data_IF_171424833864
#
_entry.id   IF_171424833864
#
_cell.length_a   1.000
_cell.length_b   1.000
_cell.length_c   1.000
_cell.angle_alpha   90.00
_cell.angle_beta   90.00
_cell.angle_gamma   90.00
#
_symmetry.space_group_name_H-M   'P 1'
#
loop_
_entity.id
_entity.type
_entity.pdbx_description
1 polymer ?
#
# COMPACT_ATOMS: atom_id res chain seq x y z
N UNK A 1 -15.42 11.07 17.33
CA UNK A 1 -15.22 12.16 16.18
C UNK A 1 -15.92 11.75 15.08
N UNK A 2 -15.92 12.72 14.17
CA UNK A 2 -16.56 12.46 12.95
C UNK A 2 -16.02 13.12 11.87
N UNK A 3 -15.14 12.30 11.45
CA UNK A 3 -14.41 12.40 10.24
C UNK A 3 -14.94 12.96 8.76
N UNK A 4 -15.03 13.86 8.06
CA UNK A 4 -15.23 13.95 6.95
C UNK A 4 -14.99 12.86 5.70
N UNK A 5 -16.11 12.40 4.96
CA UNK A 5 -15.99 11.71 3.72
C UNK A 5 -15.35 12.58 2.30
N UNK A 6 -14.19 12.48 1.99
CA UNK A 6 -13.71 13.50 0.78
C UNK A 6 -13.51 12.08 -0.60
N UNK A 7 -14.24 12.42 -1.34
CA UNK A 7 -14.81 11.93 -2.99
C UNK A 7 -13.48 12.80 -4.12
N UNK A 8 -12.26 12.11 -4.49
CA UNK A 8 -11.97 12.63 -5.96
C UNK A 8 -12.41 11.96 -6.95
N UNK A 9 -12.96 12.80 -7.84
CA UNK A 9 -13.67 12.34 -9.04
C UNK A 9 -13.12 13.08 -10.14
N UNK A 10 -12.47 12.48 -11.59
CA UNK A 10 -13.05 13.38 -13.01
C UNK A 10 -13.84 12.71 -14.03
N UNK A 11 -13.69 11.99 -14.60
CA UNK A 11 -14.66 11.62 -15.39
C UNK A 11 -15.15 10.51 -15.90
N UNK A 12 -14.85 9.28 -14.68
CA UNK A 12 -15.29 8.17 -15.15
C UNK A 12 -16.70 7.91 -14.29
N UNK A 13 -18.17 9.11 -14.34
CA UNK A 13 -19.54 8.66 -14.05
C UNK A 13 -20.15 7.10 -13.21
N UNK A 14 -19.78 6.08 -13.90
CA UNK A 14 -20.13 5.06 -13.51
C UNK A 14 -19.06 4.53 -12.35
N UNK A 15 -17.90 4.87 -12.61
CA UNK A 15 -16.64 4.26 -10.92
C UNK A 15 -17.16 5.51 -9.84
N UNK A 16 -17.88 6.63 -9.97
CA UNK A 16 -17.83 7.21 -9.13
C UNK A 16 -19.65 6.75 -8.52
N UNK A 17 -20.50 6.62 -9.51
CA UNK A 17 -22.37 5.84 -9.00
C UNK A 17 -22.04 4.86 -7.72
N UNK A 18 -20.56 3.90 -8.64
CA UNK A 18 -20.69 2.89 -7.75
C UNK A 18 -19.67 3.11 -6.39
N UNK A 19 -19.10 3.84 -6.19
CA UNK A 19 -18.10 4.41 -4.88
C UNK A 19 -19.62 4.95 -4.14
N UNK A 20 -20.40 5.64 -4.60
CA UNK A 20 -21.24 6.18 -3.90
C UNK A 20 -22.71 5.39 -3.62
N UNK A 21 -23.05 4.15 -4.63
CA UNK A 21 -23.40 2.95 -3.76
C UNK A 21 -23.30 2.09 -3.03
N UNK A 22 -21.81 2.13 -2.59
CA UNK A 22 -21.35 1.33 -1.69
C UNK A 22 -21.24 1.94 -0.50
N UNK A 23 -21.24 3.41 -0.50
CA UNK A 23 -21.19 4.10 0.86
C UNK A 23 -22.66 4.22 0.77
N UNK A 24 -23.47 4.40 0.51
CA UNK A 24 -24.89 4.17 1.16
C UNK A 24 -25.37 3.03 1.57
N UNK A 25 -24.63 1.60 1.29
CA UNK A 25 -24.39 0.71 2.27
C UNK A 25 -23.83 0.40 3.40
N UNK A 26 -23.59 1.55 3.58
CA UNK A 26 -22.21 0.93 4.92
C UNK A 26 -23.28 1.31 5.92
N UNK A 27 -22.28 1.17 7.38
CA UNK A 27 -22.66 1.46 8.63
C UNK A 27 -22.35 2.82 9.14
N UNK A 28 -23.11 3.86 9.66
CA UNK A 28 -22.85 5.26 10.19
C UNK A 28 -23.78 5.19 11.42
N UNK A 29 -22.74 6.05 12.76
CA UNK A 29 -23.43 6.30 13.69
C UNK A 29 -24.74 6.81 13.58
N UNK A 30 -26.23 6.02 14.21
CA UNK A 30 -27.10 6.65 14.57
C UNK A 30 -27.19 8.20 14.55
N UNK A 31 -26.05 9.57 15.39
CA UNK A 31 -26.74 10.39 15.55
C UNK A 31 -26.13 11.15 13.80
N UNK A 32 -26.07 10.68 12.91
CA UNK A 32 -25.47 11.23 11.68
C UNK A 32 -24.46 12.75 11.59
N UNK A 33 -24.84 13.25 10.64
CA UNK A 33 -23.85 14.79 10.54
C UNK A 33 -22.22 14.21 10.14
N UNK A 34 -22.46 13.35 9.22
CA UNK A 34 -21.15 12.89 8.59
C UNK A 34 -21.22 13.75 7.11
N UNK A 35 -19.94 14.20 7.16
CA UNK A 35 -19.88 15.26 6.03
C UNK A 35 -19.38 14.55 4.89
N UNK A 36 -20.02 14.70 3.76
CA UNK A 36 -19.68 14.17 2.01
C UNK A 36 -19.13 15.61 1.73
N UNK A 37 -18.06 15.55 0.88
CA UNK A 37 -17.67 16.18 0.14
C UNK A 37 -17.08 15.44 -0.86
N UNK A 38 -17.87 15.80 -2.77
CA UNK A 38 -17.46 14.97 -3.67
C UNK A 38 -16.64 16.45 -4.69
N UNK A 39 -15.43 16.00 -4.48
CA UNK A 39 -14.36 16.89 -5.24
C UNK A 39 -14.21 16.66 -6.84
N UNK A 40 -14.61 17.28 -7.98
CA UNK A 40 -14.46 16.78 -9.49
C UNK A 40 -13.50 17.42 -9.76
N UNK A 41 -12.64 17.34 -10.15
CA UNK A 41 -11.58 17.77 -11.23
C UNK A 41 -12.10 18.00 -12.75
N UNK A 42 -11.36 19.22 -13.19
CA UNK A 42 -11.88 20.06 -14.67
C UNK A 42 -10.99 19.03 -15.92
N UNK A 43 -11.47 19.09 -16.89
CA UNK A 43 -10.71 18.95 -17.99
C UNK A 43 -10.29 19.96 -18.38
N UNK A 44 -9.59 19.40 -19.64
CA UNK A 44 -8.91 20.35 -20.44
C UNK A 44 -10.04 21.35 -21.10
N UNK A 45 -10.82 20.94 -21.16
CA UNK A 45 -12.41 21.62 -22.07
C UNK A 45 -13.44 21.77 -20.73
N UNK A 46 -12.99 21.90 -19.99
CA UNK A 46 -14.11 21.89 -18.38
C UNK A 46 -14.31 20.82 -17.62
N UNK A 47 -15.22 20.85 -16.79
CA UNK A 47 -15.93 19.78 -16.24
C UNK A 47 -16.73 19.20 -17.22
N UNK A 48 -16.80 17.42 -16.79
CA UNK A 48 -17.62 16.47 -17.39
C UNK A 48 -18.86 16.83 -17.16
N UNK A 49 -19.85 17.06 -17.76
CA UNK A 49 -21.23 17.04 -17.20
C UNK A 49 -21.87 15.74 -16.24
N UNK A 50 -21.52 14.75 -17.03
CA UNK A 50 -21.92 13.44 -16.64
C UNK A 50 -21.82 12.83 -15.07
N UNK A 51 -20.88 13.10 -14.78
CA UNK A 51 -19.78 13.16 -13.54
C UNK A 51 -20.36 13.70 -12.50
N UNK A 52 -20.76 15.15 -12.72
CA UNK A 52 -21.05 16.09 -12.19
C UNK A 52 -22.64 15.91 -12.13
N UNK A 53 -23.44 15.58 -13.01
CA UNK A 53 -24.85 14.85 -12.33
C UNK A 53 -25.07 13.88 -11.40
N UNK A 54 -24.14 12.66 -11.73
CA UNK A 54 -23.62 11.82 -10.83
C UNK A 54 -23.90 12.43 -9.03
N UNK A 55 -22.67 13.17 -9.01
CA UNK A 55 -22.68 14.00 -8.09
C UNK A 55 -23.82 14.91 -7.27
N UNK A 56 -24.11 15.56 -7.98
CA UNK A 56 -25.47 16.54 -7.67
C UNK A 56 -26.49 15.59 -7.06
N UNK A 57 -27.02 14.69 -8.34
CA UNK A 57 -28.42 13.94 -8.07
C UNK A 57 -28.35 13.18 -6.79
N UNK A 58 -26.83 12.87 -6.40
CA UNK A 58 -26.72 11.52 -5.26
C UNK A 58 -27.29 11.95 -4.18
N UNK A 59 -28.41 11.31 -3.47
CA UNK A 59 -28.90 11.76 -2.08
C UNK A 59 -28.45 11.07 -0.66
N UNK A 60 -27.38 12.03 0.07
CA UNK A 60 -26.70 11.66 1.53
C UNK A 60 -27.85 11.55 2.71
N UNK A 61 -28.21 11.07 3.07
CA UNK A 61 -28.40 10.70 4.25
C UNK A 61 -28.34 10.98 5.84
N UNK A 62 -26.99 10.45 5.78
CA UNK A 62 -25.91 10.52 7.04
C UNK A 62 -25.68 11.35 7.06
N UNK A 63 -25.44 13.23 6.44
CA UNK A 63 -25.17 14.13 6.45
C UNK A 63 -25.37 15.14 5.61
N UNK A 64 -24.39 16.65 5.96
CA UNK A 64 -24.38 17.56 4.59
C UNK A 64 -23.36 17.02 3.78
N UNK A 65 -23.82 17.33 2.47
CA UNK A 65 -23.84 16.67 1.57
C UNK A 65 -22.84 18.47 0.58
N UNK A 66 -21.73 18.15 -0.05
CA UNK A 66 -20.81 19.36 -0.64
C UNK A 66 -20.47 18.58 -1.78
N UNK A 67 -20.46 19.33 -3.16
CA UNK A 67 -20.24 18.92 -4.32
C UNK A 67 -19.14 20.29 -4.83
N UNK A 68 -17.58 20.17 -5.09
CA UNK A 68 -17.10 20.82 -5.29
C UNK A 68 -16.67 20.82 -6.73
N UNK A 69 -16.85 21.63 -7.74
CA UNK A 69 -16.22 21.55 -9.47
C UNK A 69 -14.94 22.77 -8.94
N UNK A 70 -13.96 22.26 -10.00
CA UNK A 70 -13.23 22.55 -10.53
C UNK A 70 -12.91 23.19 -11.88
N UNK A 71 -13.41 24.11 -12.49
CA UNK A 71 -13.05 24.44 -13.44
C UNK A 71 -12.07 24.19 -13.92
N UNK A 72 -10.49 24.77 -13.60
CA UNK A 72 -9.26 24.30 -14.10
C UNK A 72 -8.86 22.94 -13.54
N UNK A 73 -8.39 22.23 -14.64
CA UNK A 73 -7.48 20.92 -14.50
C UNK A 73 -6.69 21.40 -13.32
N UNK A 74 -7.03 20.58 -12.31
CA UNK A 74 -5.56 20.30 -11.22
C UNK A 74 -4.83 19.42 -11.23
N UNK A 75 -4.76 18.37 -12.13
CA UNK A 75 -4.23 16.64 -12.00
C UNK A 75 -4.53 15.81 -10.60
N UNK A 76 -3.67 15.06 -11.08
CA UNK A 76 -3.84 14.25 -9.98
C UNK A 76 -3.28 14.67 -8.39
N UNK A 77 -2.15 15.21 -8.76
CA UNK A 77 -1.09 15.70 -7.83
C UNK A 77 -2.06 16.85 -6.80
N UNK A 78 -2.28 17.57 -8.01
CA UNK A 78 -2.88 19.11 -7.06
C UNK A 78 -4.50 18.40 -6.52
N UNK A 79 -5.20 17.93 -7.26
CA UNK A 79 -6.31 17.08 -6.51
C UNK A 79 -6.51 16.14 -5.24
N UNK A 80 -5.39 15.62 -5.13
CA UNK A 80 -4.93 15.50 -3.63
C UNK A 80 -4.72 16.06 -2.93
N UNK A 81 -3.80 16.99 -3.16
CA UNK A 81 -3.59 18.27 -2.25
C UNK A 81 -4.45 18.98 -1.17
N UNK A 82 -5.51 19.01 -2.64
CA UNK A 82 -6.76 20.04 -2.46
C UNK A 82 -7.75 19.35 -1.33
N UNK A 83 -7.84 17.79 -1.50
CA UNK A 83 -8.78 16.95 -1.02
C UNK A 83 -8.16 16.88 0.71
N UNK A 84 -6.94 16.28 0.35
CA UNK A 84 -5.89 16.87 1.88
C UNK A 84 -6.02 17.39 2.58
N UNK A 85 -5.90 18.69 2.02
CA UNK A 85 -5.99 19.98 2.60
C UNK A 85 -7.51 20.40 3.29
N UNK A 86 -8.58 19.60 2.54
CA UNK A 86 -9.90 19.53 3.59
C UNK A 86 -9.84 19.49 5.16
N UNK A 87 -8.75 18.57 5.63
CA UNK A 87 -8.70 18.65 7.05
C UNK A 87 -8.61 19.89 7.89
N UNK A 88 -7.95 21.30 6.98
CA UNK A 88 -8.07 22.39 8.13
C UNK A 88 -9.74 22.78 8.02
N UNK A 89 -10.64 22.47 7.27
CA UNK A 89 -11.91 22.44 7.57
C UNK A 89 -12.56 21.83 8.58
N UNK A 90 -12.36 20.26 7.65
CA UNK A 90 -13.20 19.27 8.75
C UNK A 90 -12.43 18.76 10.05
N UNK A 91 -11.04 18.96 10.04
CA UNK A 91 -10.64 18.54 10.95
C UNK A 91 -9.73 16.96 10.58
N UNK A 92 -10.66 15.91 10.67
CA UNK A 92 -10.21 14.65 10.22
C UNK A 92 -11.00 14.12 8.60
N UNK A 93 -10.34 13.61 8.01
CA UNK A 93 -10.69 13.14 6.29
C UNK A 93 -10.41 11.73 6.26
N UNK A 94 -11.50 11.25 5.84
CA UNK A 94 -11.33 9.84 4.81
C UNK A 94 -11.26 10.31 3.52
N UNK A 95 -10.12 10.28 2.72
CA UNK A 95 -10.07 10.20 1.38
C UNK A 95 -10.26 9.11 0.32
N UNK A 96 -11.21 9.43 -0.40
CA UNK A 96 -11.38 7.84 -1.42
C UNK A 96 -10.97 8.49 -2.78
N UNK A 97 -10.58 7.35 -4.00
CA UNK A 97 -10.57 7.45 -5.02
C UNK A 97 -11.90 7.25 -5.77
N UNK A 98 -12.56 7.84 -6.63
CA UNK A 98 -13.51 7.80 -7.61
C UNK A 98 -13.96 5.60 -8.37
N UNK A 99 -12.04 5.29 -8.49
CA UNK A 99 -12.68 3.99 -8.62
C UNK A 99 -12.58 2.81 -7.43
N UNK A 100 -12.87 3.33 -6.40
CA UNK A 100 -13.16 2.32 -5.06
C UNK A 100 -14.23 1.58 -4.74
N UNK A 101 -14.23 0.38 -3.93
CA UNK A 101 -15.56 0.20 -2.99
C UNK A 101 -14.97 0.48 -1.52
N UNK A 102 -16.20 0.65 -1.13
CA UNK A 102 -15.98 0.38 0.46
C UNK A 102 -16.69 -0.63 1.24
N UNK A 103 -15.67 -1.17 2.36
CA UNK A 103 -16.22 -1.84 3.18
C UNK A 103 -17.94 -1.32 4.05
N UNK A 104 -18.65 -2.28 4.17
CA UNK A 104 -20.19 -1.81 5.02
C UNK A 104 -19.26 -1.54 6.79
N UNK A 105 -18.12 -1.55 7.10
CA UNK A 105 -17.63 -0.71 8.12
C UNK A 105 -16.64 -0.20 8.10
N UNK A 106 -16.03 -0.06 7.33
CA UNK A 106 -14.93 1.62 6.42
C UNK A 106 -14.67 2.04 7.94
N UNK A 107 -15.94 2.86 7.70
CA UNK A 107 -16.23 4.38 8.93
C UNK A 107 -16.29 4.21 10.01
N UNK A 108 -16.18 3.02 10.43
CA UNK A 108 -16.17 2.53 12.05
C UNK A 108 -14.61 2.19 12.33
N UNK A 109 -14.12 1.59 11.38
CA UNK A 109 -12.46 1.81 11.55
C UNK A 109 -11.73 2.75 11.73
N UNK A 110 -12.03 3.71 10.45
CA UNK A 110 -11.03 4.76 10.17
C UNK A 110 -11.72 5.87 11.38
N UNK A 111 -12.33 5.88 11.90
CA UNK A 111 -13.13 6.17 12.90
C UNK A 111 -12.09 6.58 14.54
N UNK A 112 -12.03 4.84 14.69
CA UNK A 112 -11.65 4.24 15.91
C UNK A 112 -9.92 4.48 14.83
N UNK A 113 -9.31 4.16 14.26
CA UNK A 113 -8.09 4.50 14.26
C UNK A 113 -7.82 5.98 13.74
N UNK A 114 -8.60 6.28 13.58
CA UNK A 114 -7.87 7.67 13.52
C UNK A 114 -7.91 8.46 14.77
N UNK A 115 -8.86 8.00 15.94
CA UNK A 115 -8.88 8.73 17.50
C UNK A 115 -7.72 7.96 17.97
N UNK A 116 -7.72 6.40 17.82
CA UNK A 116 -6.16 5.71 18.35
C UNK A 116 -4.94 6.42 18.65
N UNK A 117 -4.40 6.78 16.58
CA UNK A 117 -3.39 6.96 15.99
C UNK A 117 -3.15 8.92 16.10
N UNK A 118 -4.06 9.36 17.17
CA UNK A 118 -4.00 11.00 16.48
C UNK A 118 -2.79 11.62 17.08
N UNK A 119 -2.63 11.01 18.26
CA UNK A 119 -1.43 11.61 19.24
C UNK A 119 -0.05 11.00 19.37
N UNK A 120 0.48 10.33 18.20
CA UNK A 120 1.30 9.70 17.71
C UNK A 120 1.91 10.68 16.56
N UNK A 121 3.09 10.54 17.00
CA UNK A 121 3.86 11.89 15.81
C UNK A 121 4.63 10.80 14.74
N UNK A 122 4.74 9.75 14.98
CA UNK A 122 5.34 8.54 14.05
C UNK A 122 4.49 8.16 13.58
N UNK A 123 2.95 8.18 12.97
CA UNK A 123 2.54 7.74 12.08
C UNK A 123 1.98 8.93 11.29
N UNK A 124 1.91 8.90 10.11
CA UNK A 124 1.75 9.74 9.00
C UNK A 124 0.74 9.93 8.37
N UNK A 125 0.02 8.27 8.73
CA UNK A 125 -1.85 8.57 8.17
C UNK A 125 -2.00 6.92 7.98
N UNK A 126 -3.18 6.93 7.89
CA UNK A 126 -3.76 5.50 7.63
C UNK A 126 -4.00 5.38 6.26
N UNK A 127 -4.30 3.92 5.81
CA UNK A 127 -4.53 3.40 4.45
C UNK A 127 -6.03 2.60 5.33
N UNK A 128 -6.83 1.98 4.27
CA UNK A 128 -7.77 1.51 4.31
C UNK A 128 -7.90 -0.02 3.69
N UNK A 129 -7.00 -0.16 2.44
CA UNK A 129 -6.34 -1.48 1.67
C UNK A 129 -5.74 -2.06 2.75
N UNK A 130 -6.05 -3.14 3.06
CA UNK A 130 -4.77 -4.41 3.24
C UNK A 130 -4.39 -4.78 2.25
N UNK A 131 -2.71 -4.38 2.84
CA UNK A 131 -1.23 -4.69 1.52
C UNK A 131 -1.21 -6.21 1.76
N UNK A 132 -1.28 -6.78 0.56
CA UNK A 132 -0.94 -8.22 0.52
C UNK A 132 0.40 -8.35 -0.47
N UNK A 133 0.56 -7.80 -1.18
CA UNK A 133 1.81 -7.26 -1.94
C UNK A 133 3.14 -6.51 -1.87
N UNK A 134 4.44 -7.08 -1.58
CA UNK A 134 5.60 -6.08 -2.30
C UNK A 134 5.60 -5.32 -3.17
N UNK A 135 5.31 -3.54 -3.57
CA UNK A 135 5.43 -2.93 -4.26
C UNK A 135 6.65 -3.16 -5.31
N UNK A 136 7.30 -3.67 -5.00
CA UNK A 136 8.36 -3.65 -5.76
C UNK A 136 8.83 -4.74 -6.83
N UNK A 137 8.31 -6.23 -6.40
CA UNK A 137 8.20 -7.16 -6.72
C UNK A 137 7.18 -7.87 -6.91
N UNK A 138 5.73 -7.19 -6.54
CA UNK A 138 4.60 -7.91 -6.69
C UNK A 138 4.43 -9.21 -6.39
N UNK A 139 5.68 -9.48 -5.53
CA UNK A 139 5.45 -11.13 -4.55
C UNK A 139 4.18 -10.75 -3.69
N UNK A 140 4.08 -12.32 -2.70
CA UNK A 140 2.64 -11.82 -1.57
C UNK A 140 3.57 -10.83 -0.26
N UNK A 141 3.11 -10.32 0.01
CA UNK A 141 3.71 -9.74 1.65
C UNK A 141 2.32 -10.16 2.52
N UNK A 142 2.80 -10.40 3.68
CA UNK A 142 1.69 -11.07 4.96
C UNK A 142 2.27 -10.64 5.90
N UNK A 143 2.05 -9.77 6.54
CA UNK A 143 2.76 -9.17 7.89
C UNK A 143 2.57 -10.16 9.09
N UNK A 144 3.20 -10.51 9.50
CA UNK A 144 3.22 -10.95 10.82
C UNK A 144 1.77 -10.84 11.76
N UNK A 145 1.31 -11.88 12.15
CA UNK A 145 -0.01 -11.69 12.87
C UNK A 145 0.57 -11.22 14.56
N UNK A 146 0.28 -10.15 15.28
CA UNK A 146 -0.39 -10.07 16.69
C UNK A 146 -1.76 -10.34 16.86
N UNK A 147 -2.10 -9.38 18.27
CA UNK A 147 -3.27 -9.69 18.63
C UNK A 147 -3.74 -8.20 18.39
N UNK A 148 -3.43 -7.39 17.38
CA UNK A 148 -3.97 -5.69 17.29
C UNK A 148 -4.77 -6.10 15.29
N UNK A 149 -5.43 -5.25 15.10
CA UNK A 149 -6.62 -5.61 13.91
C UNK A 149 -4.91 -4.42 12.74
N UNK A 150 -4.29 -3.83 13.13
CA UNK A 150 -3.41 -3.35 12.28
C UNK A 150 -2.03 -3.87 12.06
N UNK A 151 -1.12 -2.79 11.22
CA UNK A 151 -0.20 -3.41 11.44
C UNK A 151 1.06 -2.02 10.67
N UNK A 152 2.25 -1.89 10.22
CA UNK A 152 2.65 -0.47 10.03
C UNK A 152 3.54 -0.73 9.10
N UNK A 153 3.58 -0.21 7.85
CA UNK A 153 4.74 -0.04 6.65
C UNK A 153 4.97 1.73 6.46
N UNK A 154 6.51 1.77 6.50
CA UNK A 154 6.89 3.16 6.00
C UNK A 154 6.12 3.66 4.43
N UNK A 155 5.75 2.71 3.59
CA UNK A 155 5.02 3.11 2.44
C UNK A 155 3.38 3.11 2.57
N UNK A 156 3.02 4.63 2.22
CA UNK A 156 2.03 5.19 1.99
C UNK A 156 1.09 4.45 1.32
N UNK A 157 -0.04 3.37 0.84
CA UNK A 157 -0.85 3.03 -0.65
C UNK A 157 -1.81 3.83 -0.46
N UNK A 158 -2.10 4.13 -1.56
CA UNK A 158 -3.14 5.18 -1.67
C UNK A 158 -4.54 5.15 -1.57
N UNK A 159 -5.42 3.52 -1.91
CA UNK A 159 -6.15 2.81 -1.82
C UNK A 159 -6.87 3.05 -0.83
N UNK A 160 -7.47 4.12 -0.86
CA UNK A 160 -8.81 5.04 0.58
C UNK A 160 -7.16 5.27 1.52
N UNK A 161 -7.48 6.55 2.13
CA UNK A 161 -6.84 6.71 2.88
C UNK A 161 -7.22 8.04 4.22
N UNK A 162 -6.85 8.29 5.29
CA UNK A 162 -7.15 8.85 6.32
C UNK A 162 -6.54 10.07 7.28
N UNK A 163 -6.43 10.57 7.43
CA UNK A 163 -5.43 11.91 8.15
C UNK A 163 -6.18 12.69 9.14
N UNK A 164 -5.75 12.87 10.44
CA UNK A 164 -6.09 13.90 10.82
C UNK A 164 -5.15 15.25 10.34
N UNK A 165 -5.84 16.45 10.56
CA UNK A 165 -5.33 17.71 10.52
C UNK A 165 -3.64 17.73 11.10
N UNK A 166 -3.03 17.08 12.15
CA UNK A 166 -2.10 17.17 12.72
C UNK A 166 -1.35 16.43 11.44
N UNK A 167 -1.59 15.09 11.13
CA UNK A 167 -0.75 14.32 10.07
C UNK A 167 -0.96 14.97 8.95
N UNK A 168 -1.67 15.73 8.34
CA UNK A 168 -1.62 16.27 7.08
C UNK A 168 -0.46 17.86 7.14
N UNK A 169 -1.00 17.99 8.24
CA UNK A 169 -0.32 19.75 8.13
C UNK A 169 1.84 19.03 8.63
N UNK A 170 1.68 18.19 9.32
CA UNK A 170 2.92 17.45 9.17
C UNK A 170 3.69 16.94 7.63
N UNK A 171 3.03 16.51 6.80
CA UNK A 171 3.08 16.17 5.33
C UNK A 171 3.16 17.65 5.03
N UNK A 172 2.49 18.57 4.97
CA UNK A 172 2.52 19.78 4.10
C UNK A 172 4.26 20.76 4.57
N UNK A 173 4.47 20.68 6.25
CA UNK A 173 5.45 21.03 6.36
C UNK A 173 6.51 20.68 5.92
N UNK A 174 6.83 19.47 5.85
CA UNK A 174 8.19 18.70 4.95
C UNK A 174 7.66 18.66 3.92
N UNK A 175 6.87 18.77 3.47
CA UNK A 175 6.85 19.10 1.86
C UNK A 175 7.57 20.24 1.53
N UNK A 176 7.06 21.31 2.27
CA UNK A 176 7.67 22.94 1.93
C UNK A 176 8.73 23.07 2.40
N UNK A 177 9.47 22.06 3.19
CA UNK A 177 11.02 22.20 3.89
C UNK A 177 12.21 22.26 2.46
N UNK A 178 11.36 21.66 1.19
CA UNK A 178 12.14 22.03 -0.15
C UNK A 178 13.08 21.19 -0.61
N UNK A 179 13.38 19.61 0.03
CA UNK A 179 13.75 18.65 -0.65
C UNK A 179 12.90 17.67 -1.13
N UNK A 180 12.03 17.78 -2.22
CA UNK A 180 11.56 16.82 -2.67
C UNK A 180 11.88 15.78 -3.63
N UNK A 181 13.14 15.94 -4.08
CA UNK A 181 13.58 15.38 -5.38
C UNK A 181 13.78 14.04 -5.10
N UNK A 182 14.12 12.77 -5.92
CA UNK A 182 13.74 11.40 -5.57
C UNK A 182 15.51 10.94 -6.57
N UNK A 183 16.16 11.64 -5.38
CA UNK A 183 17.58 10.62 -6.48
C UNK A 183 18.19 9.85 -5.18
N UNK A 184 19.09 9.02 -5.67
CA UNK A 184 20.22 8.01 -4.82
C UNK A 184 21.27 8.70 -3.98
N UNK A 185 21.14 10.60 -3.99
CA UNK A 185 22.08 11.45 -3.77
C UNK A 185 21.24 11.60 -2.38
N UNK A 186 19.89 11.87 -2.66
CA UNK A 186 19.31 12.64 -1.82
C UNK A 186 18.33 11.88 -0.30
N UNK A 187 18.43 10.18 -0.11
CA UNK A 187 17.52 9.36 0.59
C UNK A 187 18.20 8.25 0.38
N UNK A 188 18.66 7.24 1.26
CA UNK A 188 19.01 6.13 1.35
C UNK A 188 17.76 5.05 1.75
N UNK A 189 16.28 5.87 2.06
CA UNK A 189 15.67 5.25 2.98
C UNK A 189 14.05 5.02 2.06
N UNK A 190 14.14 5.39 0.63
CA UNK A 190 13.50 4.36 -0.31
C UNK A 190 13.96 3.61 -1.51
N UNK A 191 13.10 2.99 -2.13
CA UNK A 191 13.58 1.99 -3.50
C UNK A 191 14.05 2.75 -4.67
N UNK A 192 15.10 2.32 -5.37
CA UNK A 192 15.49 2.58 -6.51
C UNK A 192 14.69 3.37 -7.92
N UNK A 193 13.65 2.29 -7.81
CA UNK A 193 12.31 2.16 -8.53
C UNK A 193 11.44 3.87 -8.38
N UNK A 194 11.72 4.37 -7.24
CA UNK A 194 11.40 5.60 -6.83
C UNK A 194 11.89 6.27 -8.17
N UNK A 195 13.50 6.60 -8.39
CA UNK A 195 13.96 7.60 -8.79
C UNK A 195 13.21 8.05 -10.42
N UNK A 196 12.78 7.02 -10.88
CA UNK A 196 12.19 7.39 -12.27
C UNK A 196 10.74 8.15 -12.27
N UNK A 197 10.59 8.25 -11.11
CA UNK A 197 9.21 9.54 -10.89
C UNK A 197 9.28 10.78 -10.83
N UNK A 198 8.79 11.28 -11.46
CA UNK A 198 8.82 13.37 -11.58
C UNK A 198 8.28 13.11 -9.58
N UNK A 199 8.92 14.20 -9.39
CA UNK A 199 9.03 14.73 -8.08
C UNK A 199 7.94 15.48 -7.44
N UNK A 200 7.35 15.38 -8.20
CA UNK A 200 5.36 15.54 -7.48
C UNK A 200 4.48 14.50 -7.81
N UNK A 201 5.11 13.47 -7.95
CA UNK A 201 4.11 12.13 -7.75
C UNK A 201 3.49 11.81 -6.41
N UNK A 202 2.28 12.55 -6.02
CA UNK A 202 1.60 11.47 -5.02
C UNK A 202 2.37 10.93 -4.11
N UNK A 203 2.52 9.68 -5.01
CA UNK A 203 2.57 7.87 -4.28
C UNK A 203 4.51 8.05 -3.60
N UNK A 204 5.28 8.20 -4.73
CA UNK A 204 6.93 8.53 -4.48
C UNK A 204 6.94 9.31 -3.30
N UNK A 205 6.43 10.71 -3.58
CA UNK A 205 6.52 11.92 -3.05
C UNK A 205 5.86 11.64 -1.37
N UNK A 206 5.32 11.03 -1.05
CA UNK A 206 4.47 10.13 0.55
C UNK A 206 5.11 9.26 0.92
N UNK A 207 5.54 8.44 0.01
CA UNK A 207 6.87 7.13 0.69
C UNK A 207 8.37 8.20 1.43
N UNK A 208 8.39 8.81 0.39
CA UNK A 208 9.73 9.66 1.13
C UNK A 208 9.87 10.61 2.23
N UNK A 209 8.96 11.36 2.17
CA UNK A 209 8.12 12.04 3.15
C UNK A 209 8.04 10.48 4.53
N UNK A 210 7.66 9.91 4.50
CA UNK A 210 7.17 8.46 5.60
C UNK A 210 8.94 7.95 5.77
N UNK A 211 9.79 7.95 5.06
CA UNK A 211 10.81 7.24 4.74
C UNK A 211 11.55 8.41 5.73
N UNK A 212 11.69 9.40 5.17
CA UNK A 212 12.78 10.82 5.32
C UNK A 212 12.61 10.90 7.04
N UNK A 213 11.22 10.84 8.02
CA UNK A 213 10.88 11.06 8.74
C UNK A 213 10.62 10.07 9.93
N UNK A 214 10.85 8.88 9.46
CA UNK A 214 11.15 7.41 10.47
C UNK A 214 9.42 7.60 10.67
N UNK A 215 8.23 7.76 10.15
CA UNK A 215 7.00 7.47 9.68
C UNK A 215 6.13 6.17 9.31
N UNK A 216 5.07 5.84 9.62
CA UNK A 216 4.54 4.63 9.02
C UNK A 216 3.36 4.75 9.26
N UNK A 217 2.91 4.36 8.15
CA UNK A 217 1.57 3.76 7.97
C UNK A 217 0.87 3.21 8.60
N UNK A 218 -0.58 3.59 9.03
CA UNK A 218 -1.20 2.41 9.55
C UNK A 218 -2.12 1.86 8.98
N UNK A 219 -1.65 0.14 8.64
CA UNK A 219 -2.64 -0.52 7.52
C UNK A 219 -4.03 -1.61 8.66
N UNK A 220 -5.02 -1.44 7.83
CA UNK A 220 -5.69 -3.28 8.12
C UNK A 220 -5.52 -4.60 8.32
N UNK A 221 -5.47 -5.61 9.23
CA UNK A 221 -5.37 -6.92 8.64
C UNK A 221 -6.11 -7.26 7.67
N UNK A 222 -7.65 -6.67 7.33
CA UNK A 222 -8.52 -7.28 6.55
C UNK A 222 -9.25 -5.94 5.84
N UNK A 223 -9.18 -5.63 4.36
CA UNK A 223 -9.27 -4.65 3.73
C UNK A 223 -10.62 -4.04 3.88
N UNK A 224 -10.78 -2.55 3.84
CA UNK A 224 -12.02 -1.62 4.00
C UNK A 224 -11.90 -1.16 2.71
N UNK A 225 -11.31 -1.02 1.92
CA UNK A 225 -11.21 -0.25 0.52
C UNK A 225 -10.88 -1.96 -0.31
N UNK A 226 -10.99 -2.21 -1.42
CA UNK A 226 -10.95 -2.39 -2.66
C UNK A 226 -10.98 -1.53 -4.24
N UNK A 227 -10.24 -2.07 -4.24
CA UNK A 227 -9.94 -1.28 -6.51
C UNK A 227 -11.16 -1.87 -7.29
N UNK A 228 -12.24 -1.32 -8.38
CA UNK A 228 -13.39 -2.28 -9.06
C UNK A 228 -11.96 -2.49 -10.43
N UNK A 229 -10.87 -1.66 -10.34
CA UNK A 229 -10.08 -2.54 -11.42
C UNK A 229 -10.25 -2.10 -12.95
N UNK A 230 -10.90 -0.46 -12.35
CA UNK A 230 -10.97 0.09 -13.93
C UNK A 230 -10.05 0.77 -14.70
N UNK A 231 -9.89 0.87 -15.87
CA UNK A 231 -8.67 1.75 -16.23
C UNK A 231 -8.53 3.12 -15.82
N UNK A 232 -7.47 3.32 -15.94
CA UNK A 232 -6.87 4.82 -15.52
C UNK A 232 -5.53 5.47 -15.99
N UNK A 233 -4.92 6.12 -15.61
CA UNK A 233 -4.00 7.01 -16.06
C UNK A 233 -2.68 6.60 -16.04
N UNK A 234 -2.77 5.11 -15.13
CA UNK A 234 -1.90 4.36 -14.87
C UNK A 234 -1.88 2.82 -15.36
N UNK A 235 -2.93 2.51 -15.92
CA UNK A 235 -3.34 1.03 -16.51
C UNK A 235 -3.93 1.43 -17.91
N UNK A 236 -3.44 0.57 -18.76
CA UNK A 236 -4.38 0.47 -19.94
C UNK A 236 -5.39 0.10 -20.32
N UNK A 237 -5.51 -1.10 -18.98
CA UNK A 237 -6.93 -2.17 -19.53
C UNK A 237 -7.29 -2.50 -17.89
N UNK A 238 -8.25 -3.30 -17.59
CA UNK A 238 -9.21 -3.65 -16.40
C UNK A 238 -7.99 -4.61 -15.69
N UNK A 239 -7.58 -4.13 -14.43
CA UNK A 239 -6.95 -5.10 -13.83
C UNK A 239 -7.25 -5.66 -12.09
N UNK A 240 -7.49 -6.61 -12.29
CA UNK A 240 -8.21 -7.45 -10.92
C UNK A 240 -6.99 -8.20 -10.25
N UNK A 241 -5.83 -7.49 -10.23
CA UNK A 241 -4.61 -7.49 -9.29
C UNK A 241 -4.83 -6.74 -7.54
N UNK A 242 -5.17 -5.82 -7.68
CA UNK A 242 -5.07 -5.28 -6.17
C UNK A 242 -6.58 -5.16 -6.13
N UNK A 243 -7.52 -6.14 -6.30
CA UNK A 243 -8.66 -6.29 -5.59
C UNK A 243 -8.30 -7.10 -4.37
N UNK A 244 -9.08 -6.55 -3.64
CA UNK A 244 -8.98 -7.49 -1.89
C UNK A 244 -10.56 -7.88 -1.31
N UNK A 245 -10.72 -8.99 -0.72
CA UNK A 245 -11.71 -8.82 0.12
C UNK A 245 -12.04 -7.92 1.05
N UNK A 246 -13.28 -7.34 1.17
CA UNK A 246 -13.37 -6.36 2.03
C UNK A 246 -14.22 -7.03 3.39
N UNK A 247 -13.87 -6.18 4.44
CA UNK A 247 -14.52 -7.01 5.65
C UNK A 247 -15.82 -6.48 5.85
N UNK A 248 -16.39 -7.14 6.67
CA UNK A 248 -18.44 -7.33 6.66
C UNK A 248 -18.82 -6.88 7.37
N UNK A 249 -18.31 -7.35 9.16
CA UNK A 249 -19.25 -7.28 10.10
C UNK A 249 -18.03 -6.81 11.26
N UNK A 250 -16.61 -6.48 11.50
CA UNK A 250 -16.48 -6.41 12.32
C UNK A 250 -16.66 -4.76 12.54
N UNK A 251 -16.64 -3.94 13.58
CA UNK A 251 -17.13 -3.28 13.84
C UNK A 251 -16.65 -2.33 15.00
N UNK A 252 -15.81 -3.41 16.30
CA UNK A 252 -14.56 -2.87 17.16
C UNK A 252 -13.52 -3.31 17.00
N UNK A 253 -12.74 -2.36 17.25
CA UNK A 253 -11.19 -2.40 16.58
C UNK A 253 -10.04 -2.46 17.72
N UNK A 254 -9.01 -3.61 18.15
CA UNK A 254 -8.09 -3.42 18.93
C UNK A 254 -6.89 -3.00 18.27
N UNK A 255 -6.47 -2.29 18.52
CA UNK A 255 -5.30 -1.23 17.44
C UNK A 255 -3.70 -1.23 19.10
N UNK A 256 -2.65 -1.59 18.05
CA UNK A 256 -1.68 -1.52 19.14
C UNK A 256 -0.49 -0.05 18.79
N UNK A 257 -0.01 -0.24 19.79
CA UNK A 257 0.81 1.58 19.95
C UNK A 257 1.88 0.84 18.62
N UNK A 258 2.69 1.74 18.12
CA UNK A 258 3.69 1.54 17.39
C UNK A 258 5.18 0.51 18.19
N UNK A 259 4.64 1.01 19.40
CA UNK A 259 5.82 0.14 20.34
C UNK A 259 5.70 -1.16 20.45
N UNK A 260 4.13 -1.42 20.76
CA UNK A 260 3.46 -2.91 21.50
C UNK A 260 4.01 -3.67 20.15
N UNK A 261 3.77 -3.26 18.84
CA UNK A 261 3.32 -3.96 17.93
C UNK A 261 4.31 -4.57 16.98
N UNK A 262 4.47 -5.91 16.66
CA UNK A 262 5.64 -7.11 16.08
C UNK A 262 5.37 -6.74 14.68
N UNK A 263 4.47 -6.04 14.04
CA UNK A 263 4.21 -6.00 12.45
C UNK A 263 4.48 -5.03 12.13
N UNK A 264 5.53 -4.12 12.37
CA UNK A 264 6.28 -3.36 11.57
C UNK A 264 7.22 -3.07 10.67
N UNK A 265 6.96 -2.82 9.65
CA UNK A 265 8.02 -2.99 8.26
C UNK A 265 8.66 -1.71 7.74
N UNK A 266 9.67 -1.72 7.10
CA UNK A 266 10.38 -0.58 6.54
C UNK A 266 9.63 0.06 5.53
N UNK A 267 10.56 0.79 4.34
CA UNK A 267 9.94 1.18 3.34
C UNK A 267 10.53 -0.11 2.40
N UNK A 268 11.07 -0.97 2.41
CA UNK A 268 11.54 -2.19 1.76
C UNK A 268 10.44 -3.15 2.18
N UNK A 269 9.48 -2.96 2.93
CA UNK A 269 8.37 -4.26 3.23
C UNK A 269 9.70 -5.22 4.16
N UNK A 270 10.48 -4.23 4.53
CA UNK A 270 11.12 -5.69 5.68
C UNK A 270 11.11 -5.43 7.11
N UNK A 271 10.72 -6.87 7.57
CA UNK A 271 10.77 -6.23 9.38
C UNK A 271 11.72 -5.74 9.93
N UNK A 272 11.64 -5.14 10.81
CA UNK A 272 12.42 -4.19 11.82
C UNK A 272 13.21 -5.24 12.14
N UNK A 273 14.16 -5.07 12.60
CA UNK A 273 15.38 -5.86 13.32
C UNK A 273 14.99 -6.25 15.00
N UNK A 274 14.77 -4.63 15.47
CA UNK A 274 14.39 -4.98 16.77
C UNK A 274 12.84 -5.81 17.01
N UNK A 275 12.02 -5.69 16.29
CA UNK A 275 10.30 -6.70 16.04
C UNK A 275 10.62 -7.76 16.08
N UNK A 276 12.03 -8.37 15.38
CA UNK A 276 12.18 -9.56 15.26
C UNK A 276 12.69 -10.37 16.12
N UNK A 277 13.41 -9.29 16.69
CA UNK A 277 14.41 -9.72 17.72
C UNK A 277 13.43 -10.53 19.16
N UNK A 278 12.13 -9.75 19.11
CA UNK A 278 11.29 -10.05 20.19
C UNK A 278 10.82 -11.34 20.17
N UNK A 279 10.78 -11.96 18.74
CA UNK A 279 9.80 -13.30 18.48
C UNK A 279 11.34 -14.38 18.35
N UNK A 280 12.60 -13.68 18.56
CA UNK A 280 13.55 -15.03 18.63
C UNK A 280 15.07 -14.25 18.79
N UNK A 281 15.46 -15.05 19.76
CA UNK A 281 16.94 -14.74 20.14
C UNK A 281 18.12 -14.90 18.81
N UNK A 282 17.67 -15.68 18.31
CA UNK A 282 18.76 -16.43 16.87
C UNK A 282 19.63 -14.89 16.67
N UNK A 283 19.09 -14.06 16.74
CA UNK A 283 19.91 -12.70 16.14
C UNK A 283 20.25 -11.87 16.73
N UNK A 284 20.05 -11.70 18.42
CA UNK A 284 19.77 -10.71 19.01
C UNK A 284 21.14 -10.06 19.58
N UNK A 285 22.45 -10.88 19.35
CA UNK A 285 23.50 -10.41 19.52
C UNK A 285 24.71 -9.62 18.48
N UNK A 286 23.74 -9.65 17.18
CA UNK A 286 24.29 -8.47 16.37
C UNK A 286 23.61 -7.18 16.18
N UNK A 287 24.11 -6.24 15.20
CA UNK A 287 23.13 -5.25 14.75
C UNK A 287 23.30 -5.89 13.44
N UNK A 288 21.98 -6.04 12.84
CA UNK A 288 21.47 -6.63 11.23
C UNK A 288 20.85 -5.79 10.24
N UNK A 289 20.67 -5.61 9.27
CA UNK A 289 19.61 -5.08 8.08
C UNK A 289 18.88 -6.31 8.51
N UNK A 290 17.84 -5.96 7.54
CA UNK A 290 16.87 -7.07 7.24
C UNK A 290 16.35 -6.45 5.69
N UNK A 291 17.08 -8.03 4.40
CA UNK A 291 16.87 -8.27 3.23
C UNK A 291 15.98 -9.38 2.52
N UNK A 292 15.08 -9.53 2.87
CA UNK A 292 14.17 -11.19 2.98
C UNK A 292 13.77 -11.07 1.93
N UNK A 293 13.07 -9.82 0.84
CA UNK A 293 12.81 -9.95 -0.64
C UNK A 293 13.73 -9.87 -1.85
N UNK A 294 15.47 -8.88 -0.75
CA UNK A 294 16.48 -9.16 -1.81
C UNK A 294 16.40 -8.23 -2.75
N UNK A 295 16.01 -7.04 -2.23
CA UNK A 295 15.44 -5.97 -2.70
C UNK A 295 16.31 -4.70 -2.36
N UNK A 296 17.01 -4.53 -1.18
CA UNK A 296 18.15 -3.58 -1.38
C UNK A 296 19.25 -3.27 -1.57
N UNK A 297 19.18 -1.99 -2.02
CA UNK A 297 20.64 -1.82 -2.77
C UNK A 297 22.07 -1.52 -1.92
N UNK A 298 23.21 -1.92 -1.90
CA UNK A 298 24.09 -1.98 -1.58
C UNK A 298 24.29 -0.64 -0.39
N UNK A 299 23.69 0.61 -1.25
CA UNK A 299 23.57 1.95 -0.87
C UNK A 299 22.27 1.91 0.63
N UNK A 300 21.44 0.96 0.66
CA UNK A 300 20.33 1.07 1.42
C UNK A 300 20.66 0.19 3.01
N UNK A 301 21.93 -0.61 2.83
CA UNK A 301 22.25 -1.80 3.71
C UNK A 301 23.26 -0.62 4.44
N UNK A 302 23.03 -0.89 5.83
CA UNK A 302 23.67 0.24 6.62
C UNK A 302 24.36 -0.57 7.87
N UNK A 303 23.31 -1.80 8.34
CA UNK A 303 24.05 -2.14 9.36
C UNK A 303 25.41 -3.58 9.13
N UNK A 304 26.75 -3.83 9.82
CA UNK A 304 27.48 -4.85 9.62
C UNK A 304 27.03 -5.77 9.20
N UNK A 305 26.09 -6.19 9.56
CA UNK A 305 25.52 -7.97 9.04
C UNK A 305 24.28 -7.50 8.45
N UNK A 306 23.70 -8.93 7.70
CA UNK A 306 21.88 -8.39 7.04
C UNK A 306 21.90 -9.82 7.17
N UNK A 307 20.58 -9.70 7.45
CA UNK A 307 19.64 -10.94 7.10
C UNK A 307 18.93 -11.25 5.87
N UNK A 308 19.36 -11.89 4.80
CA UNK A 308 18.91 -12.13 3.48
C UNK A 308 18.95 -12.95 2.57
N UNK A 309 17.79 -12.91 1.46
CA UNK A 309 18.06 -14.31 0.36
C UNK A 309 18.84 -14.23 -0.20
N UNK A 310 19.67 -13.45 -0.24
CA UNK A 310 21.13 -12.98 -1.26
C UNK A 310 22.06 -14.06 -0.84
N UNK A 311 22.48 -14.57 -2.34
CA UNK A 311 23.97 -15.53 -2.17
C UNK A 311 24.87 -14.45 -1.08
N UNK A 312 25.92 -15.37 -0.29
CA UNK A 312 26.91 -14.66 0.36
C UNK A 312 27.85 -15.39 0.33
N UNK A 313 29.06 -15.02 0.66
CA UNK A 313 30.42 -15.47 0.35
C UNK A 313 30.59 -16.66 1.51
N UNK A 314 30.42 -15.88 2.61
CA UNK A 314 30.51 -16.64 3.92
C UNK A 314 29.00 -16.41 4.74
N UNK A 315 28.62 -17.43 5.31
CA UNK A 315 27.36 -17.68 6.23
C UNK A 315 27.34 -17.97 7.62
N UNK A 316 26.99 -17.05 8.66
CA UNK A 316 27.47 -17.39 9.41
C UNK A 316 25.93 -17.77 10.42
N UNK A 317 24.83 -17.54 10.09
CA UNK A 317 23.67 -18.54 10.66
C UNK A 317 22.82 -18.42 9.15
N UNK A 318 22.36 -19.41 8.84
CA UNK A 318 21.42 -20.24 8.01
C UNK A 318 19.86 -20.45 8.78
N UNK A 319 18.83 -20.11 7.89
CA UNK A 319 17.37 -21.11 7.83
C UNK A 319 17.08 -21.17 6.57
N UNK A 320 16.01 -21.76 6.56
CA UNK A 320 15.44 -22.55 5.26
C UNK A 320 14.42 -21.47 4.79
N UNK A 321 13.89 -22.05 3.71
CA UNK A 321 12.30 -21.08 2.94
C UNK A 321 11.37 -22.46 2.61
N UNK A 322 10.88 -22.81 4.46
CA UNK A 322 9.81 -23.63 4.22
C UNK A 322 8.96 -23.16 5.40
N UNK A 323 8.89 -22.05 6.02
CA UNK A 323 7.51 -21.45 6.17
C UNK A 323 7.47 -20.37 5.89
N UNK A 324 6.27 -19.53 6.55
CA UNK A 324 5.31 -18.68 5.83
C UNK A 324 4.48 -17.89 6.69
N UNK A 325 4.73 -16.10 7.30
CA UNK A 325 5.80 -15.77 6.48
C UNK A 325 7.56 -15.61 6.50
N UNK A 326 8.31 -14.86 5.62
CA UNK A 326 9.56 -15.66 5.60
C UNK A 326 10.12 -15.38 6.50
N UNK A 327 9.91 -14.75 7.70
CA UNK A 327 10.35 -14.09 8.63
C UNK A 327 10.13 -15.53 9.91
N UNK A 328 9.05 -16.26 9.67
CA UNK A 328 8.61 -17.67 10.12
C UNK A 328 10.26 -18.21 10.35
N UNK A 329 10.32 -18.59 9.11
CA UNK A 329 11.81 -19.53 9.35
C UNK A 329 12.41 -19.21 10.22
N UNK A 330 12.89 -17.86 10.35
CA UNK A 330 13.79 -17.65 11.45
C UNK A 330 13.14 -17.40 12.66
N UNK A 331 12.22 -17.03 13.02
CA UNK A 331 11.52 -17.23 14.29
C UNK A 331 11.53 -18.63 15.35
N UNK A 332 11.22 -19.71 13.87
CA UNK A 332 11.07 -20.87 14.43
C UNK A 332 12.64 -22.03 14.40
N UNK A 333 13.41 -21.18 13.67
CA UNK A 333 14.69 -22.04 13.08
C UNK A 333 14.61 -22.66 12.39
N UNK A 334 13.93 -22.72 11.56
CA UNK A 334 13.57 -23.76 10.22
C UNK A 334 14.86 -23.57 9.47
N UNK A 335 15.39 -25.47 9.55
CA UNK A 335 17.09 -25.70 8.72
C UNK A 335 16.99 -25.33 7.33
N UNK A 336 17.73 -25.01 7.24
CA UNK A 336 18.43 -24.71 5.43
C UNK A 336 19.17 -23.48 5.56
N UNK A 337 19.47 -23.17 4.23
CA UNK A 337 20.86 -22.44 3.71
C UNK A 337 19.81 -21.34 2.73
N UNK A 338 18.78 -21.16 2.77
CA UNK A 338 17.88 -20.77 2.05
C UNK A 338 18.23 -18.62 2.41
N UNK A 339 18.12 -18.53 3.72
CA UNK A 339 18.05 -17.52 4.35
C UNK A 339 19.25 -17.35 5.00
N UNK A 340 20.54 -16.34 4.68
CA UNK A 340 21.74 -16.11 5.16
C UNK A 340 21.93 -14.86 6.10
N UNK A 341 22.49 -14.79 7.32
CA UNK A 341 22.79 -13.92 8.16
C UNK A 341 24.43 -13.95 8.02
N UNK A 342 24.89 -12.96 7.11
CA UNK A 342 26.14 -12.70 6.90
C UNK A 342 26.96 -11.55 6.79
N UNK A 343 27.74 -11.15 6.78
CA UNK A 343 28.44 -9.84 7.01
C UNK A 343 28.04 -9.32 5.61
N UNK A 344 27.59 -7.46 5.56
CA UNK A 344 27.55 -7.17 3.77
C UNK A 344 28.49 -7.05 3.08
N UNK A 345 29.70 -7.39 4.01
CA UNK A 345 30.50 -7.15 2.25
C UNK A 345 30.79 -8.96 1.65
N UNK A 346 30.41 -9.55 2.36
CA UNK A 346 30.09 -10.86 1.77
C UNK A 346 28.97 -11.26 0.57
N UNK A 347 28.43 -10.07 1.00
CA UNK A 347 26.93 -9.78 -0.44
C UNK A 347 27.37 -10.23 -1.59
N UNK A 348 27.02 -11.04 -2.22
CA UNK A 348 27.20 -11.27 -3.74
C UNK A 348 26.30 -10.05 -4.36
N UNK A 349 26.68 -9.08 -5.52
CA UNK A 349 26.07 -8.19 -6.33
C UNK A 349 25.98 -8.47 -7.22
N UNK A 350 26.73 -9.82 -8.06
CA UNK A 350 26.82 -9.99 -9.73
C UNK A 350 25.38 -10.21 -10.38
N UNK A 351 24.97 -10.45 -11.55
CA UNK A 351 24.07 -10.61 -12.11
C UNK A 351 23.08 -11.91 -11.59
N UNK A 352 24.34 -12.69 -11.33
CA UNK A 352 23.99 -14.54 -11.40
C UNK A 352 23.33 -14.24 -9.93
N UNK A 353 23.71 -13.75 -8.96
CA UNK A 353 23.43 -14.02 -7.16
C UNK A 353 22.44 -13.24 -7.83
N UNK A 354 21.92 -11.99 -8.56
CA UNK A 354 20.75 -11.31 -8.47
C UNK A 354 19.67 -12.30 -8.94
N UNK A 355 19.88 -12.95 -9.99
CA UNK A 355 18.57 -13.65 -10.62
C UNK A 355 18.50 -14.87 -9.90
N UNK A 356 19.08 -15.28 -8.71
CA UNK A 356 19.31 -16.95 -8.19
C UNK A 356 18.42 -16.29 -7.02
N UNK A 357 18.37 -14.88 -6.22
CA UNK A 357 17.84 -14.76 -5.29
C UNK A 357 16.43 -14.72 -5.80
N UNK A 358 15.85 -13.86 -7.19
CA UNK A 358 14.71 -13.84 -7.26
C UNK A 358 13.66 -15.01 -7.77
N UNK A 359 14.97 -15.93 -8.49
CA UNK A 359 14.59 -17.77 -8.47
C UNK A 359 14.20 -17.93 -7.13
N UNK A 360 14.84 -17.93 -6.33
CA UNK A 360 15.01 -18.59 -5.33
C UNK A 360 13.50 -18.04 -3.73
N UNK A 361 13.29 -16.84 -4.19
CA UNK A 361 11.75 -15.61 -4.09
C UNK A 361 10.65 -16.40 -4.60
N UNK A 362 10.78 -16.51 -6.10
CA UNK A 362 9.41 -16.75 -6.58
C UNK A 362 9.72 -18.49 -6.58
N UNK A 363 9.90 -19.08 -6.49
CA UNK A 363 9.66 -20.22 -5.77
C UNK A 363 9.22 -21.08 -4.78
N UNK A 364 9.74 -20.08 -3.63
CA UNK A 364 9.06 -19.67 -2.07
C UNK A 364 7.47 -19.44 -2.56
N UNK A 365 7.79 -18.21 -3.01
CA UNK A 365 6.27 -17.17 -2.88
C UNK A 365 5.23 -18.37 -3.96
N UNK A 366 5.18 -19.04 -5.03
CA UNK A 366 4.90 -19.82 -5.56
C UNK A 366 4.40 -21.31 -5.01
N UNK A 367 5.45 -21.26 -4.00
CA UNK A 367 5.23 -22.64 -3.11
C UNK A 367 5.55 -23.52 -3.78
N UNK A 368 6.77 -23.60 -4.80
CA UNK A 368 7.51 -24.26 -5.91
C UNK A 368 5.65 -25.15 -6.80
N UNK A 369 4.83 -24.44 -6.65
CA UNK A 369 3.63 -24.73 -7.68
C UNK A 369 3.58 -23.81 -8.97
N UNK A 370 4.03 -25.23 -9.89
CA UNK A 370 3.93 -24.56 -11.33
C UNK A 370 3.16 -24.98 -11.79
N UNK A 371 2.51 -24.94 -12.94
CA UNK A 371 1.85 -25.45 -14.17
C UNK A 371 2.61 -26.62 -15.12
N UNK A 372 2.27 -27.78 -14.83
CA UNK A 372 2.81 -28.94 -15.39
C UNK A 372 3.21 -28.37 -16.98
N UNK A 373 4.25 -28.96 -17.61
CA UNK A 373 4.81 -28.83 -19.07
C UNK A 373 3.00 -29.50 -19.74
N UNK A 374 2.44 -30.20 -19.57
CA UNK A 374 1.40 -30.84 -20.22
C UNK A 374 0.06 -29.48 -20.27
N UNK A 375 0.09 -28.94 -19.28
CA UNK A 375 -0.58 -27.64 -19.29
C UNK A 375 -0.34 -26.27 -19.92
N UNK A 376 1.13 -25.81 -19.62
CA UNK A 376 1.44 -25.08 -20.41
C UNK A 376 1.16 -25.14 -21.87
N UNK A 377 1.57 -26.19 -22.26
CA UNK A 377 1.20 -26.47 -23.90
C UNK A 377 -0.09 -26.54 -24.19
N UNK A 378 -0.90 -27.31 -23.15
CA UNK A 378 -2.58 -26.93 -23.60
C UNK A 378 -3.08 -25.48 -23.17
N UNK A 379 -2.50 -24.65 -22.84
CA UNK A 379 -2.47 -23.26 -22.49
C UNK A 379 -1.88 -22.47 -23.94
N UNK A 380 -0.76 -22.78 -24.34
CA UNK A 380 -0.54 -22.28 -24.98
C UNK A 380 -0.84 -22.28 -26.56
N UNK A 381 -1.60 -23.77 -26.64
CA UNK A 381 -2.39 -23.90 -28.16
C UNK A 381 -3.78 -23.73 -27.80
N UNK A 382 -4.33 -23.30 -26.59
CA UNK A 382 -5.67 -22.89 -26.48
C UNK A 382 -5.43 -20.95 -27.01
N UNK A 383 -4.33 -20.31 -26.85
CA UNK A 383 -4.41 -18.82 -26.93
C UNK A 383 -3.66 -18.64 -28.11
N UNK A 384 -3.14 -19.72 -29.27
CA UNK A 384 -3.25 -19.99 -30.46
C UNK A 384 -3.96 -19.54 -30.70
N UNK A 385 -5.51 -20.95 -30.73
CA UNK A 385 -6.27 -21.13 -31.21
C UNK A 385 -7.18 -19.82 -30.86
N UNK A 386 -7.61 -19.09 -30.03
CA UNK A 386 -8.11 -18.29 -29.90
C UNK A 386 -7.46 -16.75 -30.67
N UNK A 387 -6.32 -16.60 -30.70
CA UNK A 387 -5.24 -15.79 -31.96
C UNK A 387 -5.84 -15.85 -33.21
N UNK A 388 -5.78 -17.08 -33.47
CA UNK A 388 -6.52 -17.64 -34.68
C UNK A 388 -7.91 -17.27 -34.94
N UNK A 389 -8.68 -17.80 -34.58
CA UNK A 389 -10.20 -17.10 -34.27
C UNK A 389 -10.50 -15.55 -34.24
N UNK A 390 -9.40 -14.59 -33.58
CA UNK A 390 -9.82 -13.75 -33.65
C UNK A 390 -9.48 -13.09 -35.10
N UNK A 391 -8.65 -13.40 -35.62
CA UNK A 391 -8.03 -13.30 -37.06
C UNK A 391 -8.76 -13.43 -38.15
N UNK A 392 -9.49 -14.51 -37.98
CA UNK A 392 -10.58 -14.83 -38.91
C UNK A 392 -11.71 -14.44 -39.09
N UNK A 393 -12.13 -13.03 -38.23
CA UNK A 393 -13.23 -12.49 -37.83
C UNK A 393 -14.41 -13.64 -37.57
N UNK A 394 -14.50 -14.74 -37.12
CA UNK A 394 -15.27 -15.47 -36.49
C UNK A 394 -15.55 -15.28 -34.65
N UNK A 395 -16.03 -14.61 -34.62
CA UNK A 395 -16.61 -14.43 -33.12
C UNK A 395 -17.40 -15.27 -33.16
N UNK A 396 -17.51 -16.01 -31.51
CA UNK A 396 -18.24 -16.47 -31.33
C UNK A 396 -19.81 -15.90 -31.65
#
# INVERSE_FOLDING_TARGET
>A
MKPAIVLSAYNRPQALERLLASLQKAAYPAEGGIPLVISIDGGKNGIHPEVRNVAEQFVWPFGPKEVLCHERHLGLVGHVLFCGGLTGTYGDVIFLEDDLLVSPVFYAYATQALDFYRDDERIAGLCLYALWFNGYTQQPFVPLADDGDSFFVQIPYTQGQAFTAGQWQSFLAWRDSGNRRLTPADTRSVHEAFFHFDAEEWFPLSAKYAADTSRYTVYPRVSLTTGAGDAGTHFAGRSVFFQTPLQRFKTLYEFRTLDDSVAVYDSFFEILPERLNRLCNALSDVGYDVDLYATKAPRNLQAEYVLTTRLCRKTIRSFGQAMWPMEANVIDGAPGTEISLCRREDLRWDWLAELEARKRNHDFFTRRRHPSRKLRLQFALLDWLQAARRRLGRNP
#
